data_IF_250259073379
#
_entry.id   IF_250259073379
#
_cell.length_a   1.000
_cell.length_b   1.000
_cell.length_c   1.000
_cell.angle_alpha   90.00
_cell.angle_beta   90.00
_cell.angle_gamma   90.00
#
_symmetry.space_group_name_H-M   'P 1'
#
loop_
_entity.id
_entity.type
_entity.pdbx_description
1 polymer ?
#
# COMPACT_ATOMS: atom_id res chain seq x y z
N UNK A 1 18.80 5.92 0.76
CA UNK A 1 17.70 5.13 0.51
C UNK A 1 16.85 6.00 0.06
N UNK A 2 15.96 6.26 -1.45
CA UNK A 2 14.66 6.85 -1.29
C UNK A 2 13.52 6.22 -1.19
N UNK A 3 12.86 7.45 -0.20
CA UNK A 3 11.50 6.57 0.09
C UNK A 3 10.72 6.88 -0.81
N UNK A 4 9.81 5.96 -0.80
CA UNK A 4 8.24 5.32 -2.10
C UNK A 4 7.71 6.75 -2.22
N UNK A 5 7.63 7.65 -3.28
CA UNK A 5 7.09 8.92 -3.40
C UNK A 5 5.53 8.50 -4.03
N UNK A 6 4.76 9.28 -4.26
CA UNK A 6 3.34 9.27 -4.27
C UNK A 6 3.35 9.05 -5.57
N UNK A 7 3.72 9.88 -6.61
CA UNK A 7 4.38 9.86 -7.73
C UNK A 7 4.18 8.39 -8.06
N UNK A 8 5.83 7.71 -8.49
CA UNK A 8 6.00 6.81 -8.10
C UNK A 8 4.73 5.43 -7.89
N UNK A 9 4.44 5.68 -7.00
CA UNK A 9 2.97 4.53 -6.32
C UNK A 9 1.84 4.78 -7.94
N UNK A 10 1.93 5.94 -8.04
CA UNK A 10 0.63 5.96 -9.03
C UNK A 10 1.21 5.33 -10.61
N UNK A 11 2.26 5.25 -10.75
CA UNK A 11 3.20 4.78 -11.53
C UNK A 11 2.90 3.42 -12.34
N UNK A 12 3.25 2.72 -10.58
CA UNK A 12 3.22 1.37 -10.61
C UNK A 12 1.51 1.36 -10.65
N UNK A 13 0.32 1.51 -9.85
CA UNK A 13 -0.64 1.09 -9.56
C UNK A 13 -1.61 0.73 -11.20
N UNK A 14 -1.25 2.19 -11.71
CA UNK A 14 -1.61 2.23 -13.25
C UNK A 14 -0.96 1.16 -14.36
N UNK A 15 0.10 0.20 -14.06
CA UNK A 15 0.58 -1.27 -14.57
C UNK A 15 -0.37 -2.23 -14.15
N UNK A 16 -1.17 -2.20 -12.92
CA UNK A 16 -1.90 -3.65 -11.97
C UNK A 16 -3.02 -3.40 -12.58
N UNK A 17 -3.91 -2.15 -12.10
CA UNK A 17 -5.17 -1.69 -11.90
C UNK A 17 -5.70 -1.36 -13.20
N UNK A 18 -6.83 -1.34 -13.45
CA UNK A 18 -7.86 -0.21 -14.80
C UNK A 18 -8.95 0.14 -14.61
N UNK A 19 -9.35 -0.74 -13.36
CA UNK A 19 -10.84 0.06 -12.82
C UNK A 19 -11.01 1.30 -12.38
N UNK A 20 -11.79 2.16 -12.74
CA UNK A 20 -12.04 3.28 -12.26
C UNK A 20 -12.12 3.53 -10.85
N UNK A 21 -13.25 2.43 -10.25
CA UNK A 21 -13.59 2.55 -8.88
C UNK A 21 -12.29 1.95 -7.77
N UNK A 22 -11.62 1.42 -8.27
CA UNK A 22 -10.09 1.45 -7.46
C UNK A 22 -9.15 2.19 -7.46
N UNK A 23 -9.21 3.19 -8.60
CA UNK A 23 -8.06 4.36 -8.41
C UNK A 23 -8.82 5.24 -7.56
N UNK A 24 -10.07 5.30 -7.25
CA UNK A 24 -10.77 6.08 -6.28
C UNK A 24 -10.72 5.64 -4.75
N UNK A 25 -10.69 4.33 -4.83
CA UNK A 25 -10.48 3.48 -3.10
C UNK A 25 -8.78 3.98 -2.87
N UNK A 26 -7.97 3.70 -3.79
CA UNK A 26 -6.61 4.01 -3.57
C UNK A 26 -6.42 5.72 -3.05
N UNK A 27 -6.93 6.62 -3.62
CA UNK A 27 -7.01 8.10 -3.97
C UNK A 27 -7.49 8.36 -2.31
N UNK A 28 -8.89 7.50 -1.71
CA UNK A 28 -9.17 7.68 -0.64
C UNK A 28 -8.31 7.60 0.28
N UNK A 29 -8.16 5.83 0.43
CA UNK A 29 -6.88 5.85 1.46
C UNK A 29 -5.65 6.31 1.34
N UNK A 30 -5.29 6.83 0.03
CA UNK A 30 -3.91 7.26 0.09
C UNK A 30 -3.62 8.81 0.62
N UNK A 31 -5.34 9.61 0.72
CA UNK A 31 -5.64 10.48 1.40
C UNK A 31 -5.72 10.04 3.03
N UNK A 32 -6.28 9.45 3.63
CA UNK A 32 -6.12 9.17 4.91
C UNK A 32 -5.13 8.65 5.19
N UNK A 33 -4.41 8.26 4.80
CA UNK A 33 -3.05 7.72 4.92
C UNK A 33 -2.01 8.92 5.38
N UNK A 34 -2.34 10.62 4.11
CA UNK A 34 -1.46 11.46 4.30
C UNK A 34 -1.62 12.19 5.48
N UNK A 35 -3.46 12.07 5.70
CA UNK A 35 -3.69 12.70 7.37
C UNK A 35 -3.20 11.87 9.02
N UNK A 36 -2.81 10.53 8.66
CA UNK A 36 -2.59 10.04 9.67
C UNK A 36 -1.22 9.92 9.89
N UNK A 37 -0.21 10.13 8.58
CA UNK A 37 1.24 10.74 8.54
C UNK A 37 1.12 11.94 9.80
N UNK A 38 0.94 13.08 9.09
CA UNK A 38 0.69 14.27 9.92
C UNK A 38 0.28 14.30 11.66
N UNK A 39 -0.86 13.64 11.47
CA UNK A 39 -1.08 13.19 13.25
C UNK A 39 0.38 12.60 14.08
N UNK A 40 0.62 11.31 13.30
CA UNK A 40 2.08 10.48 14.00
C UNK A 40 3.04 11.51 14.01
N UNK A 41 3.09 12.17 13.09
CA UNK A 41 4.62 12.78 12.46
C UNK A 41 5.50 11.90 11.83
N UNK A 42 4.80 11.12 10.80
CA UNK A 42 5.64 10.68 10.11
C UNK A 42 5.68 11.43 8.78
N UNK A 43 6.05 10.50 7.49
CA UNK A 43 6.41 11.42 6.32
C UNK A 43 4.95 11.60 5.57
N UNK A 44 3.95 12.60 5.21
CA UNK A 44 2.81 12.77 4.85
C UNK A 44 3.22 11.82 3.28
N UNK A 45 4.06 12.10 2.46
CA UNK A 45 4.30 11.99 1.36
C UNK A 45 4.54 10.34 0.73
N UNK A 46 4.79 10.08 1.58
CA UNK A 46 5.80 8.97 1.88
C UNK A 46 4.63 7.31 2.36
N UNK A 47 3.45 7.99 3.18
CA UNK A 47 2.27 7.29 3.77
C UNK A 47 1.24 7.05 2.82
N UNK A 48 1.28 8.67 1.86
CA UNK A 48 0.25 8.85 0.99
C UNK A 48 0.57 7.77 0.01
N UNK A 49 1.73 8.00 -0.59
CA UNK A 49 2.62 6.84 -1.69
C UNK A 49 1.79 5.08 -1.21
N UNK A 50 2.46 4.60 0.06
CA UNK A 50 1.63 3.14 0.63
C UNK A 50 0.19 3.18 0.68
N UNK A 51 -0.48 4.28 1.04
CA UNK A 51 -2.03 4.10 0.95
C UNK A 51 -2.44 4.07 -0.42
N UNK A 52 -2.13 4.67 -1.66
CA UNK A 52 -2.25 4.80 -2.84
C UNK A 52 -1.58 3.51 -3.51
N UNK A 53 -1.13 2.69 -2.83
CA UNK A 53 -0.17 1.41 -3.63
C UNK A 53 -0.70 -0.56 -2.85
N UNK A 54 -1.69 0.14 -1.89
CA UNK A 54 -2.28 -0.89 -0.72
C UNK A 54 -2.43 -2.07 -1.76
N UNK A 55 -3.54 -1.93 -2.26
CA UNK A 55 -4.34 -3.08 -3.15
C UNK A 55 -3.47 -3.19 -4.64
N UNK A 56 -2.25 -3.30 -4.78
CA UNK A 56 -1.68 -3.40 -6.05
C UNK A 56 -1.98 -4.77 -6.67
N UNK A 57 -2.33 -5.63 -5.40
CA UNK A 57 -2.72 -6.90 -6.39
C UNK A 57 -4.12 -7.01 -6.18
N UNK A 58 -5.07 -6.08 -6.23
CA UNK A 58 -6.59 -6.42 -5.58
C UNK A 58 -7.42 -7.12 -6.89
N UNK A 59 -7.16 -6.14 -8.12
CA UNK A 59 -7.87 -6.66 -9.39
C UNK A 59 -7.47 -7.80 -9.91
N UNK A 60 -6.27 -7.77 -9.93
CA UNK A 60 -5.87 -9.21 -10.62
C UNK A 60 -6.28 -10.49 -9.63
N UNK A 61 -5.92 -10.46 -8.40
CA UNK A 61 -5.58 -11.67 -7.94
C UNK A 61 -6.78 -10.98 -6.44
N UNK A 62 -8.35 -10.55 -6.00
CA UNK A 62 -9.55 -10.77 -5.43
C UNK A 62 -9.44 -12.01 -4.41
N UNK A 63 -8.91 -13.14 -5.02
CA UNK A 63 -9.33 -14.62 -3.39
C UNK A 63 -8.08 -14.05 -2.81
N UNK A 64 -6.69 -14.16 -3.58
CA UNK A 64 -5.21 -14.24 -2.81
C UNK A 64 -4.74 -12.85 -2.38
N UNK A 65 -5.60 -11.54 -2.18
CA UNK A 65 -5.16 -10.32 -1.92
C UNK A 65 -4.19 -10.42 -0.95
N UNK A 66 -3.00 -9.47 -1.14
CA UNK A 66 -2.07 -9.39 -0.12
C UNK A 66 -0.53 -10.42 -0.47
N UNK A 67 -1.38 -11.74 -1.16
CA UNK A 67 -0.25 -12.56 -1.35
C UNK A 67 0.88 -12.58 -2.33
N UNK A 68 0.67 -11.36 -3.48
CA UNK A 68 0.92 -10.99 -4.63
C UNK A 68 1.45 -9.78 -4.72
N UNK A 69 1.15 -8.80 -3.69
CA UNK A 69 2.03 -7.91 -3.36
C UNK A 69 3.60 -7.74 -3.59
N UNK A 70 3.98 -8.77 -3.34
CA UNK A 70 5.56 -9.09 -3.40
C UNK A 70 5.84 -8.94 -4.49
N UNK A 71 5.44 -10.10 -5.28
CA UNK A 71 5.47 -10.47 -6.82
C UNK A 71 5.44 -9.35 -7.65
N UNK A 72 4.61 -8.33 -7.66
CA UNK A 72 4.64 -7.07 -8.29
C UNK A 72 5.42 -6.31 -7.91
N UNK A 73 5.74 -6.02 -6.52
CA UNK A 73 6.24 -4.44 -6.36
C UNK A 73 8.20 -4.57 -5.97
N UNK A 74 8.58 -6.26 -5.71
CA UNK A 74 10.12 -5.99 -6.02
C UNK A 74 10.46 -5.97 -7.14
N UNK A 75 10.13 -6.28 -8.16
CA UNK A 75 10.75 -5.55 -9.62
C UNK A 75 10.71 -4.12 -9.89
N UNK A 76 9.65 -3.41 -9.52
CA UNK A 76 9.94 -1.99 -9.45
C UNK A 76 10.73 -1.46 -8.59
N UNK A 77 11.10 -2.42 -8.20
CA UNK A 77 12.36 -1.79 -7.06
C UNK A 77 11.99 -1.35 -5.77
N UNK A 78 11.00 -1.29 -5.20
CA UNK A 78 10.20 -1.04 -3.77
C UNK A 78 11.10 -2.01 -2.66
N UNK A 79 11.19 -1.39 -1.64
CA UNK A 79 11.97 -1.83 -0.68
C UNK A 79 11.13 -2.97 -0.07
N UNK A 80 11.71 -3.56 0.90
CA UNK A 80 11.21 -4.89 1.78
C UNK A 80 10.49 -4.06 3.01
N UNK A 81 10.52 -2.94 3.31
CA UNK A 81 9.93 -2.62 4.32
C UNK A 81 8.63 -1.84 3.72
N UNK A 82 8.90 -1.33 2.75
CA UNK A 82 6.98 -0.90 2.01
C UNK A 82 6.39 -2.15 1.51
N UNK A 83 6.80 -3.24 1.06
CA UNK A 83 6.42 -4.51 0.58
C UNK A 83 5.70 -5.10 2.46
N UNK A 84 6.66 -4.77 2.98
CA UNK A 84 5.80 -5.54 4.41
C UNK A 84 5.32 -4.90 5.20
N UNK A 85 4.81 -3.12 4.84
CA UNK A 85 4.05 -2.30 5.64
C UNK A 85 2.52 -2.94 4.98
N UNK A 86 2.63 -2.55 3.34
CA UNK A 86 1.69 -2.92 2.79
C UNK A 86 0.94 -4.15 2.44
N UNK A 87 2.04 -5.71 2.56
CA UNK A 87 1.11 -6.57 3.22
C UNK A 87 0.61 -6.75 4.76
N UNK A 88 0.90 -6.19 5.39
CA UNK A 88 0.52 -6.06 6.67
C UNK A 88 -1.30 -5.19 6.60
N UNK A 89 -1.65 -4.49 5.95
CA UNK A 89 -2.99 -3.98 6.15
C UNK A 89 -3.93 -5.85 5.87
N UNK A 90 -3.65 -6.63 5.33
CA UNK A 90 -4.28 -7.79 5.17
C UNK A 90 -3.94 -9.07 6.48
N UNK A 91 -3.36 -8.54 7.51
CA UNK A 91 -2.88 -9.66 8.53
C UNK A 91 -4.30 -9.72 9.22
N UNK A 92 -4.26 -11.36 9.01
CA UNK A 92 -5.46 -11.85 9.38
C UNK A 92 -6.46 -12.27 8.63
N UNK A 93 -6.88 -11.67 7.45
CA UNK A 93 -7.77 -11.34 6.69
C UNK A 93 -7.98 -12.07 5.57
N UNK A 94 -6.45 -11.92 4.82
CA UNK A 94 -5.97 -12.42 3.47
C UNK A 94 -5.11 -13.68 3.65
N UNK A 95 -4.75 -14.14 4.90
CA UNK A 95 -3.87 -14.75 4.84
C UNK A 95 -2.21 -14.22 4.85
N UNK A 96 -2.77 -13.25 5.60
CA UNK A 96 -1.06 -12.45 5.10
C UNK A 96 -0.59 -12.66 7.03
N UNK A 97 0.63 -12.62 6.98
CA UNK A 97 1.07 -13.44 8.69
C UNK A 97 2.08 -11.94 9.21
N UNK A 98 1.93 -10.74 8.22
CA UNK A 98 2.84 -9.41 8.96
C UNK A 98 1.77 -8.73 9.16
N UNK A 99 1.70 -9.11 11.23
CA UNK A 99 1.38 -8.05 11.90
C UNK A 99 1.65 -6.83 11.92
N UNK A 100 0.61 -5.44 11.99
CA UNK A 100 0.69 -4.58 11.88
C UNK A 100 1.60 -4.22 13.32
N UNK A 101 2.84 -3.48 13.37
CA UNK A 101 3.50 -2.67 14.49
C UNK A 101 3.71 -1.88 14.83
N UNK A 102 3.98 -0.64 13.54
CA UNK A 102 4.60 0.51 13.73
C UNK A 102 2.81 1.20 13.29
N UNK A 103 3.01 2.40 13.64
CA UNK A 103 1.58 3.67 12.96
C UNK A 103 1.31 3.75 12.29
N UNK A 104 2.49 3.31 10.99
CA UNK A 104 2.12 3.25 9.78
C UNK A 104 1.16 2.39 9.27
N UNK A 105 1.95 0.93 9.57
CA UNK A 105 0.71 -0.28 9.48
C UNK A 105 -0.61 -0.59 10.05
N UNK A 106 -0.22 0.24 11.47
CA UNK A 106 -1.59 -0.38 12.11
C UNK A 106 -2.91 0.78 11.31
N UNK A 107 -2.31 2.18 10.95
CA UNK A 107 -3.50 3.16 10.39
C UNK A 107 -4.01 2.32 8.64
N UNK A 108 -2.94 1.95 8.19
CA UNK A 108 -3.26 0.78 6.86
C UNK A 108 -4.06 -0.65 7.31
N UNK A 109 -3.52 -1.07 8.18
CA UNK A 109 -4.71 -2.06 8.66
C UNK A 109 -6.27 -2.03 8.32
N UNK A 110 -7.16 -2.18 7.76
CA UNK A 110 -8.58 -2.65 7.65
C UNK A 110 -9.01 -4.06 7.26
#
# INVERSE_FOLDING_TARGET
MSTLTLERAKEILHKHTTEPHLFVHAAAVSGAMGALAEHFGGDKEHWSAIGYLHDVDFEKFPDEHCRHVRELLEPEGISDDDITTIISHGYGLTGATIKPTTDCQKSLFA
#
